data_IF_936846941375
#
_entry.id   IF_936846941375
#
_cell.length_a   1.000
_cell.length_b   1.000
_cell.length_c   1.000
_cell.angle_alpha   90.00
_cell.angle_beta   90.00
_cell.angle_gamma   90.00
#
_symmetry.space_group_name_H-M   'P 1'
#
loop_
_entity.id
_entity.type
_entity.pdbx_description
1 polymer ?
#
# COMPACT_ATOMS: atom_id res chain seq x y z
N UNK A 1 -94.38 19.26 4.02
CA UNK A 1 -93.14 19.98 3.06
C UNK A 1 -91.46 20.57 3.57
N UNK A 2 -90.56 19.63 3.31
CA UNK A 2 -89.05 19.40 3.64
C UNK A 2 -88.65 21.12 3.53
N UNK A 3 -87.45 21.23 4.33
CA UNK A 3 -86.13 21.62 4.46
C UNK A 3 -85.66 22.66 4.49
N UNK A 4 -84.25 23.10 5.26
CA UNK A 4 -83.32 22.22 5.08
C UNK A 4 -82.40 22.56 6.46
N UNK A 5 -81.51 21.80 7.01
CA UNK A 5 -80.25 22.20 7.88
C UNK A 5 -78.89 21.98 6.92
N UNK A 6 -78.39 22.88 7.24
CA UNK A 6 -77.39 23.41 6.87
C UNK A 6 -75.76 22.52 7.72
N UNK A 7 -75.36 21.76 7.37
CA UNK A 7 -73.93 21.18 8.15
C UNK A 7 -72.66 21.35 7.55
N UNK A 8 -72.01 22.20 7.80
CA UNK A 8 -70.75 22.63 7.63
C UNK A 8 -69.84 21.43 7.67
N UNK A 9 -69.05 20.73 6.67
CA UNK A 9 -67.78 19.82 6.73
C UNK A 9 -66.50 20.61 6.69
N UNK A 10 -66.13 20.06 8.29
CA UNK A 10 -64.87 20.26 7.98
C UNK A 10 -63.72 18.86 7.33
N UNK A 11 -62.79 19.71 6.46
CA UNK A 11 -62.36 18.79 5.44
C UNK A 11 -61.03 18.69 6.19
N UNK A 12 -60.52 17.29 6.89
CA UNK A 12 -59.39 16.85 7.32
C UNK A 12 -58.67 16.00 6.14
N UNK A 13 -57.55 17.18 6.25
CA UNK A 13 -56.33 16.38 5.07
C UNK A 13 -55.56 15.92 5.77
N UNK A 14 -54.73 15.06 5.55
CA UNK A 14 -53.65 14.56 6.60
C UNK A 14 -52.42 15.27 5.91
N UNK A 15 -51.69 15.81 6.87
CA UNK A 15 -49.83 16.45 6.20
C UNK A 15 -49.24 15.13 6.14
N UNK A 16 -48.88 15.08 4.88
CA UNK A 16 -47.54 14.45 5.21
C UNK A 16 -46.28 14.46 5.36
N UNK A 17 -45.89 14.21 6.31
CA UNK A 17 -44.68 14.56 7.00
C UNK A 17 -44.04 13.49 5.93
N UNK A 18 -43.23 14.52 5.21
CA UNK A 18 -42.14 14.04 3.99
C UNK A 18 -40.74 13.38 5.49
N UNK A 19 -40.88 11.97 5.59
CA UNK A 19 -39.41 11.29 6.36
C UNK A 19 -38.25 11.79 5.34
N UNK A 20 -37.23 12.52 5.82
CA UNK A 20 -35.89 12.82 5.09
C UNK A 20 -35.48 11.91 5.28
N UNK A 21 -34.95 10.76 4.24
CA UNK A 21 -34.36 9.62 4.55
C UNK A 21 -33.11 10.28 4.35
N UNK A 22 -32.23 10.17 5.56
CA UNK A 22 -30.89 10.05 5.42
C UNK A 22 -30.51 8.91 5.13
N UNK A 23 -29.39 9.00 4.00
CA UNK A 23 -28.86 7.73 3.62
C UNK A 23 -28.14 6.97 4.96
N UNK A 24 -28.04 5.77 4.71
CA UNK A 24 -26.61 5.40 5.77
C UNK A 24 -25.46 6.07 5.21
N UNK A 25 -24.97 6.53 6.61
CA UNK A 25 -23.46 6.55 6.06
C UNK A 25 -22.74 5.00 6.18
N UNK A 26 -22.42 5.14 5.31
CA UNK A 26 -21.70 3.95 5.05
C UNK A 26 -20.28 4.13 6.04
N UNK A 27 -19.89 3.12 6.29
CA UNK A 27 -19.32 2.99 8.02
C UNK A 27 -17.94 3.74 7.30
N UNK A 28 -17.70 4.38 8.15
CA UNK A 28 -15.86 5.44 8.58
C UNK A 28 -14.64 4.53 8.08
N UNK A 29 -14.75 3.19 8.21
CA UNK A 29 -13.90 2.52 8.65
C UNK A 29 -12.67 2.36 6.88
N UNK A 30 -13.75 2.01 5.90
CA UNK A 30 -13.30 1.57 4.77
C UNK A 30 -12.12 3.09 4.31
N UNK A 31 -12.58 4.51 4.87
CA UNK A 31 -11.64 5.33 4.50
C UNK A 31 -12.21 6.35 3.29
N UNK A 32 -11.62 7.27 2.78
CA UNK A 32 -12.29 8.38 2.19
C UNK A 32 -12.34 7.77 0.60
N UNK A 33 -11.37 6.47 0.05
CA UNK A 33 -11.11 6.04 -1.41
C UNK A 33 -11.68 4.21 -1.42
N UNK A 34 -12.36 4.00 -0.69
CA UNK A 34 -12.59 2.74 -0.59
C UNK A 34 -13.99 2.08 -1.51
N UNK A 35 -14.59 3.58 -1.98
CA UNK A 35 -15.99 3.41 -3.18
C UNK A 35 -15.36 2.78 -3.96
N UNK A 36 -16.35 2.35 -4.63
CA UNK A 36 -16.18 1.65 -6.41
C UNK A 36 -16.43 3.02 -7.55
N UNK A 37 -15.85 2.46 -7.95
CA UNK A 37 -15.54 3.60 -9.47
C UNK A 37 -17.10 3.64 -9.95
N UNK A 38 -17.50 5.49 -10.21
CA UNK A 38 -18.58 5.52 -10.38
C UNK A 38 -19.22 6.16 -11.94
N UNK A 39 -18.04 6.74 -12.27
CA UNK A 39 -18.04 7.04 -13.63
C UNK A 39 -17.45 6.29 -14.71
N UNK A 40 -17.94 6.45 -16.25
CA UNK A 40 -17.48 5.81 -17.17
C UNK A 40 -15.94 5.94 -17.16
N UNK A 41 -15.37 7.08 -17.18
CA UNK A 41 -13.91 7.48 -16.94
C UNK A 41 -13.52 8.27 -16.04
N UNK A 42 -12.42 7.86 -15.09
CA UNK A 42 -12.26 8.66 -13.80
C UNK A 42 -10.59 9.19 -15.01
N UNK A 43 -10.23 10.88 -13.90
CA UNK A 43 -9.13 11.57 -14.00
C UNK A 43 -8.49 11.47 -13.34
N UNK A 44 -6.91 10.97 -13.87
CA UNK A 44 -6.26 10.81 -12.45
C UNK A 44 -5.41 12.54 -11.98
N UNK A 45 -4.66 12.52 -10.65
CA UNK A 45 -4.43 13.44 -10.00
C UNK A 45 -3.32 13.14 -9.41
N UNK A 46 -2.45 14.39 -9.48
CA UNK A 46 -1.14 14.25 -8.32
C UNK A 46 -2.14 15.20 -6.94
N UNK A 47 -1.51 14.84 -5.76
CA UNK A 47 -1.53 15.56 -4.41
C UNK A 47 -0.50 15.35 -4.04
N UNK A 48 0.01 16.26 -3.47
CA UNK A 48 1.63 17.27 -2.76
C UNK A 48 0.44 17.71 -1.00
N UNK A 49 1.01 17.05 -0.33
CA UNK A 49 0.43 17.12 0.87
C UNK A 49 1.64 17.69 1.71
N UNK A 50 2.03 18.60 2.74
CA UNK A 50 2.83 18.74 3.00
C UNK A 50 2.83 18.64 4.50
N UNK A 51 3.18 17.79 5.17
CA UNK A 51 3.15 17.76 6.63
C UNK A 51 3.08 19.45 7.39
N UNK A 52 2.93 19.51 8.46
CA UNK A 52 2.93 20.82 9.71
C UNK A 52 4.12 20.36 9.83
N UNK A 53 5.05 22.17 10.58
CA UNK A 53 6.21 22.22 10.82
C UNK A 53 6.78 22.32 11.98
N UNK A 54 5.67 21.84 12.66
CA UNK A 54 5.74 22.40 14.06
C UNK A 54 6.14 20.91 14.71
N UNK A 55 7.03 20.75 15.88
CA UNK A 55 7.75 19.84 16.11
C UNK A 55 6.77 18.35 17.10
N UNK A 56 5.88 18.63 17.02
CA UNK A 56 4.87 17.32 17.01
C UNK A 56 4.22 16.68 15.96
N UNK A 57 4.43 17.38 14.95
CA UNK A 57 3.74 17.14 13.09
C UNK A 57 4.15 15.17 13.13
N UNK A 58 5.56 15.00 13.20
CA UNK A 58 5.91 13.26 13.18
C UNK A 58 5.26 12.60 14.31
N UNK A 59 4.94 13.16 15.20
CA UNK A 59 4.42 12.08 16.19
C UNK A 59 2.70 12.29 16.08
N UNK A 60 2.34 13.06 15.70
CA UNK A 60 1.30 13.05 15.25
C UNK A 60 0.87 11.94 13.81
N UNK A 61 2.02 12.11 13.04
CA UNK A 61 2.04 11.52 11.76
C UNK A 61 1.87 9.79 12.06
N UNK A 62 3.06 9.64 13.10
CA UNK A 62 2.93 8.13 13.29
C UNK A 62 1.53 7.60 14.21
N UNK A 63 0.87 8.23 15.26
CA UNK A 63 -0.06 8.03 15.94
C UNK A 63 -1.38 7.45 14.96
N UNK A 64 -1.30 8.24 13.76
CA UNK A 64 -2.43 7.91 13.37
C UNK A 64 -2.46 7.20 11.54
N UNK A 65 -0.86 6.58 11.16
CA UNK A 65 -0.33 6.14 10.20
C UNK A 65 -0.58 4.88 9.75
N UNK A 66 -1.01 4.12 10.78
CA UNK A 66 -1.78 2.88 10.42
C UNK A 66 -3.23 2.63 9.91
N UNK A 67 -4.11 3.92 10.56
CA UNK A 67 -5.06 3.74 9.67
C UNK A 67 -5.31 4.79 8.58
N UNK A 68 -4.12 5.54 8.27
CA UNK A 68 -4.07 6.15 6.94
C UNK A 68 -3.62 5.05 5.92
N UNK A 69 -3.11 4.28 5.99
CA UNK A 69 -2.19 3.19 5.35
C UNK A 69 -3.28 2.16 4.40
N UNK A 70 -4.21 1.91 5.73
CA UNK A 70 -5.27 0.96 5.87
C UNK A 70 -6.36 1.74 4.82
N UNK A 71 -6.68 2.54 4.86
CA UNK A 71 -7.80 3.78 4.10
C UNK A 71 -6.87 3.93 2.59
N UNK A 72 -5.79 4.00 2.46
CA UNK A 72 -5.20 3.86 1.74
C UNK A 72 -5.22 2.54 0.73
N UNK A 73 -4.42 1.32 1.46
CA UNK A 73 -4.76 0.29 0.63
C UNK A 73 -5.90 -0.09 0.67
N UNK A 74 -7.31 0.14 0.85
CA UNK A 74 -8.67 0.42 0.37
C UNK A 74 -8.75 0.52 -0.92
N UNK A 75 -8.36 2.13 -1.29
CA UNK A 75 -7.98 2.76 -1.89
C UNK A 75 -7.28 2.18 -3.22
N UNK A 76 -6.45 1.89 -3.03
CA UNK A 76 -5.63 0.60 -3.74
C UNK A 76 -6.28 -0.19 -4.59
N UNK A 77 -7.10 -1.26 -3.48
CA UNK A 77 -7.86 -1.98 -4.08
C UNK A 77 -8.92 -2.02 -5.08
N UNK A 78 -9.50 -0.30 -4.86
CA UNK A 78 -10.74 -0.58 -5.60
C UNK A 78 -10.25 0.14 -7.00
N UNK A 79 -8.57 0.46 -7.45
CA UNK A 79 -8.28 1.40 -8.32
C UNK A 79 -8.28 2.82 -8.58
N UNK A 80 -9.07 3.63 -6.96
CA UNK A 80 -8.81 4.56 -6.92
C UNK A 80 -7.09 5.11 -6.47
N UNK A 81 -6.66 4.83 -5.83
CA UNK A 81 -5.07 5.03 -5.75
C UNK A 81 -3.76 4.19 -6.47
N UNK A 82 -2.89 4.71 -7.09
CA UNK A 82 -2.35 4.32 -8.31
C UNK A 82 -0.76 4.48 -7.31
N UNK A 83 -0.18 5.19 -6.83
CA UNK A 83 0.40 5.58 -5.98
C UNK A 83 0.46 6.46 -4.80
N UNK A 84 1.39 6.20 -3.42
CA UNK A 84 1.35 6.87 -2.32
C UNK A 84 3.04 6.31 -1.83
N UNK A 85 3.83 7.35 -1.66
CA UNK A 85 4.74 7.72 -0.56
C UNK A 85 4.83 9.06 0.05
N UNK A 86 6.02 9.53 0.88
CA UNK A 86 6.30 10.01 2.11
C UNK A 86 6.82 11.10 1.32
N UNK A 87 7.21 12.30 1.41
CA UNK A 87 8.59 13.45 1.28
C UNK A 87 9.10 13.27 2.16
N UNK A 88 10.56 13.66 2.29
CA UNK A 88 11.65 13.53 3.25
C UNK A 88 12.26 14.81 2.81
N UNK A 89 12.25 15.57 4.13
CA UNK A 89 13.31 16.71 4.61
C UNK A 89 14.59 16.70 4.51
N UNK A 90 15.15 15.58 4.04
CA UNK A 90 16.50 14.85 4.11
C UNK A 90 16.61 14.06 2.78
N UNK A 91 17.47 14.23 2.44
CA UNK A 91 18.03 13.67 1.12
C UNK A 91 18.39 12.08 1.77
N UNK A 92 18.65 10.87 1.19
CA UNK A 92 18.89 9.65 1.88
C UNK A 92 20.10 9.51 2.71
N UNK A 93 21.34 10.44 1.35
CA UNK A 93 22.69 10.25 1.67
C UNK A 93 22.52 10.49 3.36
N UNK A 94 22.10 11.52 3.85
CA UNK A 94 22.07 12.12 4.76
C UNK A 94 21.10 11.29 6.18
N UNK A 95 20.67 10.70 5.84
CA UNK A 95 19.91 9.63 6.48
C UNK A 95 20.34 8.71 7.18
N UNK A 96 20.36 8.21 8.81
CA UNK A 96 21.21 7.28 9.28
C UNK A 96 20.47 5.89 9.17
N UNK A 97 21.41 5.09 8.36
CA UNK A 97 21.04 3.52 8.02
C UNK A 97 20.22 3.08 8.82
N UNK A 98 20.80 3.19 10.98
CA UNK A 98 19.66 2.26 11.77
C UNK A 98 18.57 2.91 12.06
N UNK A 99 18.57 4.20 11.63
CA UNK A 99 16.82 5.57 12.10
C UNK A 99 16.16 5.14 11.22
N UNK A 100 16.71 4.80 9.50
CA UNK A 100 15.76 5.00 8.88
C UNK A 100 15.01 6.20 8.32
N UNK A 101 14.39 6.40 7.20
CA UNK A 101 13.23 7.45 6.56
C UNK A 101 12.33 7.61 7.64
N UNK A 102 11.64 7.17 8.11
CA UNK A 102 10.50 7.31 9.35
C UNK A 102 10.45 8.62 9.94
N UNK A 103 11.54 9.01 10.78
CA UNK A 103 11.61 10.14 11.44
C UNK A 103 12.05 11.25 10.63
N UNK A 104 12.50 11.29 8.65
CA UNK A 104 12.68 12.19 8.35
C UNK A 104 11.29 12.58 7.64
N UNK A 105 10.39 11.88 7.59
CA UNK A 105 8.83 12.37 6.82
C UNK A 105 8.48 13.64 7.03
N UNK A 106 7.87 14.29 5.98
CA UNK A 106 7.28 15.86 6.10
C UNK A 106 6.39 16.25 5.11
N UNK A 107 5.34 15.05 4.55
CA UNK A 107 4.47 15.14 3.73
C UNK A 107 4.28 13.68 3.14
N UNK A 108 3.81 14.15 2.44
CA UNK A 108 2.83 13.00 1.40
C UNK A 108 2.60 13.19 -0.29
N UNK A 109 2.80 12.44 -0.91
CA UNK A 109 2.49 12.34 -2.84
C UNK A 109 1.46 11.16 -2.68
N UNK A 110 0.60 11.27 -3.27
CA UNK A 110 -0.35 10.28 -4.01
C UNK A 110 -0.93 10.77 -5.23
N UNK A 111 -0.84 9.76 -6.52
CA UNK A 111 -1.39 9.79 -7.60
C UNK A 111 -2.42 9.06 -7.88
N UNK A 112 -3.62 9.59 -8.10
CA UNK A 112 -5.55 9.06 -7.47
C UNK A 112 -6.47 9.15 -8.94
N UNK A 113 -7.07 8.15 -9.28
CA UNK A 113 -7.76 8.76 -9.65
C UNK A 113 -9.51 9.11 -9.51
N UNK A 114 -9.78 10.25 -10.26
CA UNK A 114 -10.86 11.02 -9.13
C UNK A 114 -11.81 11.24 -10.85
N UNK A 115 -13.04 11.57 -10.47
CA UNK A 115 -14.14 12.31 -11.31
C UNK A 115 -14.11 13.70 -11.42
N UNK A 116 -13.16 14.53 -10.58
CA UNK A 116 -12.88 16.08 -10.67
C UNK A 116 -11.95 16.46 -9.60
N UNK A 117 -11.48 17.74 -9.82
CA UNK A 117 -10.42 18.30 -8.72
C UNK A 117 -11.18 17.93 -7.51
N UNK A 118 -12.72 18.74 -7.63
CA UNK A 118 -13.38 18.74 -5.97
C UNK A 118 -13.54 17.95 -5.38
N UNK A 119 -13.65 16.55 -6.45
CA UNK A 119 -13.99 14.97 -5.86
C UNK A 119 -12.39 14.56 -5.04
N UNK A 120 -11.54 15.04 -5.28
CA UNK A 120 -10.14 14.36 -4.91
C UNK A 120 -9.73 16.01 -3.67
N UNK A 121 -10.42 16.82 -3.87
CA UNK A 121 -10.13 17.74 -2.40
C UNK A 121 -11.14 17.03 -1.46
N UNK A 122 -12.41 16.81 -1.64
CA UNK A 122 -13.35 16.47 -0.62
C UNK A 122 -12.91 15.20 0.24
N UNK A 123 -12.12 14.15 -0.77
CA UNK A 123 -11.68 13.25 0.08
C UNK A 123 -10.28 13.20 0.85
N UNK A 124 -9.48 14.01 0.01
CA UNK A 124 -8.55 14.35 1.06
C UNK A 124 -8.85 15.03 2.11
N UNK A 125 -9.42 15.61 2.44
CA UNK A 125 -10.25 16.59 3.54
C UNK A 125 -10.24 15.51 4.37
N UNK A 126 -11.28 14.40 4.31
CA UNK A 126 -11.60 13.34 4.70
C UNK A 126 -10.49 12.20 5.53
N UNK A 127 -9.27 12.40 5.12
CA UNK A 127 -7.70 11.52 5.39
C UNK A 127 -7.59 11.87 6.62
N UNK A 128 -7.30 10.65 7.20
CA UNK A 128 -6.42 10.68 8.98
C UNK A 128 -5.75 11.64 8.89
N UNK A 129 -4.54 11.83 8.01
CA UNK A 129 -3.62 12.68 8.01
C UNK A 129 -3.76 14.72 8.15
N UNK A 130 -5.18 14.89 7.33
CA UNK A 130 -5.97 16.00 7.57
C UNK A 130 -7.07 16.04 8.89
N UNK A 131 -7.34 14.89 9.60
CA UNK A 131 -8.22 15.27 11.06
C UNK A 131 -7.55 14.63 11.90
N UNK A 132 -6.03 14.45 11.51
CA UNK A 132 -5.35 13.72 12.62
C UNK A 132 -4.14 15.44 13.03
N UNK A 133 -4.47 16.07 12.22
CA UNK A 133 -3.71 17.59 11.98
C UNK A 133 -2.20 17.23 11.69
N UNK A 134 -2.28 15.77 10.62
CA UNK A 134 -0.48 15.94 9.78
C UNK A 134 -0.11 16.74 9.23
N UNK A 135 -1.24 16.76 8.21
CA UNK A 135 -1.06 17.43 6.64
C UNK A 135 -1.57 19.36 6.99
N UNK A 136 -0.34 20.13 6.51
CA UNK A 136 -1.04 21.52 6.43
C UNK A 136 -1.96 21.74 5.22
N UNK A 137 -3.31 21.90 5.45
CA UNK A 137 -4.19 22.00 4.77
C UNK A 137 -4.03 23.60 4.47
N UNK A 138 -3.41 24.09 4.28
CA UNK A 138 -3.18 25.61 3.34
C UNK A 138 -2.28 24.74 2.26
N UNK A 139 -1.14 24.15 2.86
CA UNK A 139 -0.21 23.73 1.39
C UNK A 139 -0.40 22.76 0.51
N UNK A 140 -1.41 22.02 0.76
CA UNK A 140 -2.24 21.03 -0.50
C UNK A 140 -2.39 21.55 -1.73
N UNK A 141 -1.67 20.74 -2.01
CA UNK A 141 -1.60 21.06 -3.72
C UNK A 141 -2.23 19.91 -4.46
N UNK A 142 -3.24 20.14 -5.70
CA UNK A 142 -3.75 19.42 -6.01
C UNK A 142 -3.82 19.38 -7.70
N UNK A 143 -2.90 19.10 -8.71
CA UNK A 143 -3.13 19.14 -10.28
C UNK A 143 -3.32 18.02 -10.47
N UNK A 144 -4.60 18.05 -11.79
CA UNK A 144 -4.63 17.47 -12.93
C UNK A 144 -3.19 16.94 -13.64
N UNK A 145 -3.48 15.38 -13.22
CA UNK A 145 -1.83 14.54 -14.13
C UNK A 145 -1.92 13.91 -15.20
N UNK A 146 -0.96 13.99 -16.47
CA UNK A 146 -1.26 13.27 -17.22
C UNK A 146 0.66 12.52 -17.04
N UNK A 147 -0.08 11.39 -16.95
CA UNK A 147 1.02 10.46 -16.68
C UNK A 147 1.60 10.16 -18.11
N UNK A 148 2.87 10.13 -18.48
CA UNK A 148 3.80 10.04 -19.45
C UNK A 148 3.58 8.53 -19.92
N UNK A 149 3.54 7.99 -20.98
CA UNK A 149 3.20 6.09 -21.31
C UNK A 149 4.74 6.04 -22.12
N UNK A 150 5.34 5.35 -20.85
CA UNK A 150 6.58 4.81 -20.36
C UNK A 150 5.96 3.69 -20.56
N UNK A 151 7.08 3.04 -21.49
CA UNK A 151 6.87 1.24 -21.32
C UNK A 151 7.05 0.22 -19.92
N UNK A 152 6.72 0.23 -19.33
CA UNK A 152 7.21 -0.71 -18.54
C UNK A 152 8.08 -1.62 -18.99
N UNK A 153 9.31 -1.46 -18.18
CA UNK A 153 10.08 -2.85 -18.42
C UNK A 153 9.67 -3.47 -17.50
N UNK A 154 8.86 -4.06 -18.17
CA UNK A 154 8.71 -5.94 -17.01
C UNK A 154 10.28 -6.61 -17.58
N UNK A 155 10.51 -7.00 -16.06
CA UNK A 155 11.92 -7.78 -15.85
C UNK A 155 12.30 -8.91 -16.84
N UNK A 156 12.40 -8.49 -18.26
CA UNK A 156 12.80 -9.19 -19.27
C UNK A 156 14.49 -8.60 -19.49
N UNK A 157 15.04 -8.57 -18.52
CA UNK A 157 16.79 -8.41 -18.43
C UNK A 157 16.92 -9.59 -17.87
N UNK A 158 16.42 -10.78 -17.99
CA UNK A 158 16.92 -12.33 -17.95
C UNK A 158 16.63 -13.07 -19.04
N UNK A 159 16.06 -12.39 -20.14
CA UNK A 159 15.84 -13.33 -21.61
C UNK A 159 16.99 -13.62 -22.22
N UNK A 160 18.11 -12.50 -22.00
CA UNK A 160 19.75 -12.84 -22.28
C UNK A 160 20.40 -13.71 -21.62
N UNK A 161 20.30 -13.75 -20.07
CA UNK A 161 20.56 -14.65 -19.43
C UNK A 161 20.12 -16.38 -19.63
N UNK A 162 19.52 -16.45 -19.84
CA UNK A 162 18.52 -17.58 -20.00
C UNK A 162 19.30 -18.43 -21.30
N UNK A 163 19.52 -18.07 -22.40
CA UNK A 163 20.44 -18.92 -23.41
C UNK A 163 22.33 -19.13 -22.96
N UNK A 164 22.20 -18.40 -21.92
CA UNK A 164 23.60 -18.87 -20.90
C UNK A 164 23.48 -20.19 -20.57
N UNK A 165 22.09 -20.22 -19.99
CA UNK A 165 22.17 -21.11 -18.05
C UNK A 165 21.76 -22.42 -18.97
N UNK A 166 21.03 -22.54 -20.05
CA UNK A 166 20.79 -24.03 -20.48
C UNK A 166 21.65 -24.70 -20.84
N UNK A 167 22.87 -24.97 -20.46
CA UNK A 167 24.08 -25.25 -20.44
C UNK A 167 24.95 -25.63 -18.87
N UNK A 168 24.14 -25.34 -18.35
CA UNK A 168 24.09 -25.34 -16.90
C UNK A 168 22.92 -25.75 -15.46
N UNK A 169 22.48 -26.20 -16.19
CA UNK A 169 20.81 -27.11 -15.19
C UNK A 169 20.91 -28.71 -15.74
N UNK A 170 21.82 -29.65 -15.81
CA UNK A 170 21.82 -30.49 -15.40
C UNK A 170 22.43 -31.20 -14.29
N UNK A 171 21.88 -30.83 -13.37
CA UNK A 171 22.27 -32.07 -12.22
C UNK A 171 21.06 -31.70 -10.78
N UNK A 172 20.39 -31.74 -10.78
CA UNK A 172 19.79 -32.21 -9.00
C UNK A 172 19.33 -33.33 -9.06
N UNK A 173 19.04 -34.21 -8.04
CA UNK A 173 18.51 -35.56 -7.67
C UNK A 173 18.85 -36.89 -8.81
N UNK A 174 19.95 -37.18 -8.48
CA UNK A 174 19.92 -38.56 -8.57
C UNK A 174 19.53 -39.35 -8.51
N UNK A 175 18.58 -40.63 -9.41
CA UNK A 175 18.22 -41.26 -8.58
C UNK A 175 18.48 -42.72 -7.82
N UNK A 176 17.66 -43.06 -7.09
CA UNK A 176 18.65 -43.97 -6.17
C UNK A 176 19.09 -45.24 -6.73
N UNK A 177 18.60 -45.42 -8.34
CA UNK A 177 19.18 -46.46 -9.22
C UNK A 177 20.41 -46.17 -9.45
N UNK A 178 20.81 -44.76 -9.66
CA UNK A 178 22.07 -44.66 -9.77
C UNK A 178 23.41 -44.12 -8.66
N UNK A 179 22.81 -43.99 -7.26
CA UNK A 179 23.40 -44.07 -5.82
C UNK A 179 24.00 -45.48 -5.94
N UNK A 180 23.13 -46.39 -6.15
CA UNK A 180 23.79 -47.94 -5.94
C UNK A 180 24.67 -48.36 -7.08
N UNK A 181 24.66 -47.76 -8.51
CA UNK A 181 25.74 -47.72 -9.16
C UNK A 181 27.28 -47.80 -8.91
N UNK A 182 26.77 -46.30 -7.87
CA UNK A 182 28.34 -45.14 -7.93
C UNK A 182 29.35 -46.10 -6.45
N UNK A 183 27.69 -46.51 -5.60
CA UNK A 183 28.83 -47.53 -4.78
C UNK A 183 29.42 -48.63 -4.57
N UNK A 184 29.00 -49.46 -5.82
CA UNK A 184 29.25 -50.90 -6.46
C UNK A 184 30.64 -50.30 -6.75
N UNK A 185 30.81 -49.35 -7.45
CA UNK A 185 32.11 -48.43 -8.08
C UNK A 185 32.75 -47.98 -7.11
N UNK A 186 33.00 -48.07 -6.26
CA UNK A 186 33.40 -47.22 -5.13
C UNK A 186 33.89 -45.85 -4.94
N UNK A 187 33.02 -45.47 -5.68
CA UNK A 187 33.06 -43.79 -5.92
C UNK A 187 32.30 -43.29 -4.96
N UNK A 188 32.54 -43.09 -3.61
CA UNK A 188 31.40 -42.68 -2.28
C UNK A 188 32.31 -41.34 -1.91
N UNK A 189 32.21 -40.16 -1.24
CA UNK A 189 32.72 -39.63 -0.27
C UNK A 189 33.51 -40.41 0.98
N UNK A 190 35.25 -40.08 1.04
CA UNK A 190 35.95 -41.25 1.92
C UNK A 190 35.28 -39.89 3.60
N UNK A 191 34.96 -41.16 4.00
CA UNK A 191 34.53 -40.76 5.42
C UNK A 191 35.80 -40.51 6.49
N UNK A 192 35.84 -39.38 6.98
CA UNK A 192 36.97 -38.79 7.64
C UNK A 192 36.82 -39.11 9.11
N UNK A 193 38.30 -40.34 9.26
CA UNK A 193 38.01 -40.89 10.85
C UNK A 193 37.97 -40.62 11.82
N UNK A 194 37.04 -40.46 12.96
CA UNK A 194 37.65 -39.81 13.96
C UNK A 194 39.09 -39.60 14.82
N UNK A 195 39.71 -40.37 14.38
CA UNK A 195 41.30 -40.06 14.87
C UNK A 195 41.72 -39.55 13.96
N UNK A 196 41.54 -38.99 12.57
CA UNK A 196 41.81 -37.77 11.77
C UNK A 196 41.24 -36.56 12.50
N UNK A 197 39.96 -36.86 12.63
CA UNK A 197 40.08 -35.64 13.31
C UNK A 197 40.50 -34.73 14.73
N UNK A 198 41.01 -35.74 15.84
CA UNK A 198 41.27 -36.01 17.12
C UNK A 198 42.86 -35.41 16.92
N UNK A 199 43.69 -35.97 15.70
CA UNK A 199 44.92 -35.68 15.78
C UNK A 199 44.92 -34.10 14.90
N UNK A 200 44.22 -33.49 14.30
CA UNK A 200 43.99 -31.90 13.77
C UNK A 200 44.02 -30.94 14.88
N UNK A 201 42.87 -31.64 15.97
CA UNK A 201 42.47 -30.79 16.95
C UNK A 201 43.55 -30.64 18.64
N UNK A 202 44.24 -31.45 18.16
CA UNK A 202 45.95 -32.05 18.95
C UNK A 202 46.85 -30.73 18.78
N UNK A 203 46.96 -30.53 17.37
CA UNK A 203 48.06 -29.96 16.44
C UNK A 203 47.80 -28.20 16.93
N UNK A 204 46.41 -28.00 16.94
CA UNK A 204 46.25 -26.59 16.91
C UNK A 204 46.49 -26.00 18.56
N UNK A 205 46.48 -26.88 19.71
CA UNK A 205 46.71 -26.63 20.71
C UNK A 205 48.17 -26.36 21.65
N UNK A 206 49.32 -27.28 20.42
CA UNK A 206 50.77 -26.58 20.89
C UNK A 206 51.47 -25.62 20.25
N UNK A 207 50.90 -24.48 19.45
CA UNK A 207 50.94 -23.14 18.97
C UNK A 207 50.97 -22.43 20.14
N UNK A 208 50.88 -22.40 21.10
CA UNK A 208 50.35 -20.95 21.73
C UNK A 208 51.68 -20.92 23.63
#
# INVERSE_FOLDING_TARGET
>A
MRRASTQRLFSTSPIARLAAAASPQESTTAGPWADRLSAPRLNRYIVIAEDYSDAGANARRFEVRERHLEQAQNGKRVGRIELGGALLRKDFSEIDEELGPGPHMAGSVLVVLAESIKDVKDRVMKDEYVQGNVWDVEKIKIFPFMQAPLKSVEAGADAAAVEATEQRVGTANATLGQLRQDAAAGKGPKMVTLGALRRLHQSAKSSQ
#
